data_IF_673762817800
#
_entry.id   IF_673762817800
#
_cell.length_a   1.000
_cell.length_b   1.000
_cell.length_c   1.000
_cell.angle_alpha   90.00
_cell.angle_beta   90.00
_cell.angle_gamma   90.00
#
_symmetry.space_group_name_H-M   'P 1'
#
loop_
_entity.id
_entity.type
_entity.pdbx_description
1 polymer ?
#
# COMPACT_ATOMS: atom_id res chain seq x y z
N UNK A 1 11.46 5.83 33.16
CA UNK A 1 10.63 5.68 33.44
C UNK A 1 9.31 5.44 32.77
N UNK A 2 8.49 4.51 33.11
CA UNK A 2 8.12 3.42 32.24
C UNK A 2 6.52 4.82 32.48
N UNK A 3 6.08 5.16 31.04
CA UNK A 3 4.82 5.74 31.26
C UNK A 3 3.83 4.31 31.77
N UNK A 4 2.92 4.49 33.02
CA UNK A 4 1.70 3.82 33.35
C UNK A 4 0.79 4.07 32.04
N UNK A 5 0.37 2.87 31.85
CA UNK A 5 0.03 2.62 30.49
C UNK A 5 -1.78 3.19 30.79
N UNK A 6 -2.06 4.32 30.13
CA UNK A 6 -3.57 5.00 30.15
C UNK A 6 -4.73 4.08 29.84
N UNK A 7 -5.58 3.61 30.03
CA UNK A 7 -6.56 2.95 29.81
C UNK A 7 -6.47 3.38 28.72
N UNK A 8 -6.41 2.34 27.12
CA UNK A 8 -6.91 2.98 26.10
C UNK A 8 -8.62 2.96 25.76
N UNK A 9 -9.00 4.34 25.44
CA UNK A 9 -10.03 4.75 24.88
C UNK A 9 -10.33 3.58 24.49
N UNK A 10 -11.87 3.27 23.89
CA UNK A 10 -12.80 2.47 23.10
C UNK A 10 -14.10 2.98 22.61
N UNK A 11 -14.38 2.73 21.53
CA UNK A 11 -15.28 2.91 20.81
C UNK A 11 -16.03 1.64 20.92
N UNK A 12 -17.53 1.67 20.46
CA UNK A 12 -18.16 0.85 19.81
C UNK A 12 -19.04 0.86 18.29
N UNK A 13 -18.72 0.20 17.40
CA UNK A 13 -18.64 0.11 16.31
C UNK A 13 -19.98 -0.38 15.33
N UNK A 14 -20.98 -0.03 15.22
CA UNK A 14 -22.11 -1.06 14.74
C UNK A 14 -22.01 -0.55 12.84
N UNK A 15 -21.92 -2.21 12.88
CA UNK A 15 -22.25 -2.26 11.02
C UNK A 15 -23.59 -2.90 11.10
N UNK A 16 -24.33 -2.18 10.21
CA UNK A 16 -25.97 -2.43 9.85
C UNK A 16 -25.93 -3.16 8.41
N UNK A 17 -25.51 -4.41 8.13
CA UNK A 17 -25.96 -4.73 7.00
C UNK A 17 -27.22 -4.79 5.83
N UNK A 18 -28.23 -4.48 6.64
CA UNK A 18 -29.42 -3.75 5.64
C UNK A 18 -29.28 -2.62 5.36
N UNK A 19 -28.27 -2.10 5.95
CA UNK A 19 -28.32 -0.13 5.39
C UNK A 19 -27.65 0.07 4.11
N UNK A 20 -27.87 0.94 3.27
CA UNK A 20 -27.21 0.88 2.10
C UNK A 20 -26.18 2.50 1.88
N UNK A 21 -26.76 3.32 2.71
CA UNK A 21 -26.03 4.51 2.64
C UNK A 21 -25.18 4.64 3.96
N UNK A 22 -25.85 4.39 5.21
CA UNK A 22 -25.46 4.84 6.30
C UNK A 22 -25.17 3.38 7.06
N UNK A 23 -24.35 2.43 6.60
CA UNK A 23 -24.16 0.75 7.24
C UNK A 23 -23.62 1.13 8.67
N UNK A 24 -22.58 2.09 8.62
CA UNK A 24 -21.70 2.28 9.83
C UNK A 24 -21.91 3.34 11.31
N UNK A 25 -22.01 2.93 12.10
CA UNK A 25 -22.61 3.72 13.55
C UNK A 25 -21.58 3.87 14.38
N UNK A 26 -20.90 4.63 15.04
CA UNK A 26 -20.35 4.65 16.25
C UNK A 26 -20.43 5.16 17.32
N UNK A 27 -20.43 4.44 18.36
CA UNK A 27 -20.93 4.75 19.80
C UNK A 27 -19.87 5.18 20.95
N UNK A 28 -19.88 5.76 22.05
CA UNK A 28 -18.78 6.21 22.64
C UNK A 28 -19.32 5.20 23.91
N UNK A 29 -20.19 4.66 24.18
CA UNK A 29 -20.23 3.22 25.01
C UNK A 29 -21.44 2.44 24.67
N UNK A 30 -21.46 1.39 25.33
CA UNK A 30 -22.81 0.38 25.31
C UNK A 30 -23.98 0.79 25.03
N UNK A 31 -24.04 1.40 26.66
CA UNK A 31 -25.16 2.11 27.13
C UNK A 31 -26.22 2.42 25.99
N UNK A 32 -25.22 3.68 25.63
CA UNK A 32 -25.83 4.54 24.90
C UNK A 32 -26.54 4.15 23.80
N UNK A 33 -25.93 2.78 22.71
CA UNK A 33 -26.47 1.81 21.96
C UNK A 33 -27.11 1.63 22.34
N UNK A 34 -27.64 0.80 23.51
CA UNK A 34 -28.77 -0.27 23.86
C UNK A 34 -30.07 1.30 24.27
N UNK A 35 -29.35 1.84 24.62
CA UNK A 35 -30.92 3.29 24.63
C UNK A 35 -31.33 3.53 23.54
N UNK A 36 -30.18 3.89 22.13
CA UNK A 36 -30.92 4.48 20.84
C UNK A 36 -31.60 3.27 20.74
N UNK A 37 -31.14 1.99 20.86
CA UNK A 37 -31.88 0.47 20.09
C UNK A 37 -32.28 -0.28 21.25
N UNK A 38 -33.22 -0.22 22.04
CA UNK A 38 -33.62 -1.51 22.86
C UNK A 38 -33.96 -2.28 22.71
N UNK A 39 -34.01 -2.78 21.53
CA UNK A 39 -34.51 -4.08 21.07
C UNK A 39 -32.84 -5.11 21.38
N UNK A 40 -32.20 -4.36 21.42
CA UNK A 40 -30.48 -5.38 22.66
C UNK A 40 -30.20 -5.17 23.70
N UNK A 41 -30.33 -6.63 23.94
CA UNK A 41 -29.88 -6.73 26.02
C UNK A 41 -28.40 -6.11 26.02
N UNK A 42 -28.30 -5.37 26.71
CA UNK A 42 -27.05 -4.91 27.46
C UNK A 42 -25.91 -5.97 27.72
N UNK A 43 -26.82 -6.95 28.54
CA UNK A 43 -25.78 -8.04 29.14
C UNK A 43 -25.69 -8.84 28.20
N UNK A 44 -26.22 -9.35 26.98
CA UNK A 44 -25.65 -9.82 25.96
C UNK A 44 -24.25 -9.35 25.71
N UNK A 45 -24.60 -8.30 25.04
CA UNK A 45 -23.89 -7.73 24.41
C UNK A 45 -22.28 -7.45 24.93
N UNK A 46 -22.87 -7.25 26.64
CA UNK A 46 -21.53 -6.92 27.70
C UNK A 46 -20.64 -8.54 27.36
N UNK A 47 -21.34 -9.40 27.43
CA UNK A 47 -20.74 -10.72 27.70
C UNK A 47 -20.18 -10.97 26.21
N UNK A 48 -20.11 -10.45 25.52
CA UNK A 48 -19.25 -10.84 23.90
C UNK A 48 -18.55 -9.83 23.62
N UNK A 49 -18.55 -8.09 23.90
CA UNK A 49 -17.97 -7.30 23.52
C UNK A 49 -16.79 -6.99 24.89
N UNK A 50 -17.21 -7.33 26.12
CA UNK A 50 -16.36 -7.22 27.22
C UNK A 50 -15.53 -8.56 27.68
N UNK A 51 -16.21 -9.62 28.09
CA UNK A 51 -15.61 -10.96 28.26
C UNK A 51 -14.39 -11.63 27.56
N UNK A 52 -15.36 -11.69 26.61
CA UNK A 52 -14.77 -12.87 25.56
C UNK A 52 -13.78 -11.65 24.23
N UNK A 53 -14.21 -10.82 24.49
CA UNK A 53 -13.82 -9.43 22.98
C UNK A 53 -14.22 -10.25 21.93
N UNK A 54 -15.48 -10.93 21.52
CA UNK A 54 -15.96 -11.60 20.39
C UNK A 54 -16.94 -10.61 19.71
N UNK A 55 -16.75 -10.14 18.42
CA UNK A 55 -17.39 -9.43 17.62
C UNK A 55 -19.21 -10.36 18.19
N UNK A 56 -19.91 -9.45 17.92
CA UNK A 56 -21.53 -9.93 18.23
C UNK A 56 -21.63 -9.72 16.99
N UNK A 57 -22.90 -11.08 16.05
CA UNK A 57 -22.87 -11.26 14.73
C UNK A 57 -24.37 -11.15 15.05
N UNK A 58 -25.47 -10.84 14.27
CA UNK A 58 -26.85 -11.13 13.69
C UNK A 58 -26.63 -10.95 12.70
N UNK A 59 -27.95 -11.07 11.90
CA UNK A 59 -28.65 -11.20 10.68
C UNK A 59 -28.74 -9.68 10.19
N UNK A 60 -28.51 -8.70 10.85
CA UNK A 60 -29.03 -7.63 10.71
C UNK A 60 -27.54 -6.50 11.06
N UNK A 61 -26.87 -7.16 11.92
CA UNK A 61 -26.03 -6.35 12.91
C UNK A 61 -24.80 -6.76 12.92
N UNK A 62 -23.63 -6.39 13.00
CA UNK A 62 -22.49 -6.81 13.65
C UNK A 62 -21.83 -5.94 13.78
N UNK A 63 -21.36 -6.22 15.40
CA UNK A 63 -21.38 -4.82 16.29
C UNK A 63 -19.87 -5.13 17.47
N UNK A 64 -18.84 -4.44 16.71
CA UNK A 64 -17.50 -4.34 17.71
C UNK A 64 -17.15 -3.59 18.58
N UNK A 65 -16.10 -3.71 19.25
CA UNK A 65 -15.71 -2.66 20.69
C UNK A 65 -13.96 -2.31 19.61
N UNK A 66 -13.65 -1.35 19.07
CA UNK A 66 -12.53 -0.89 18.77
C UNK A 66 -11.87 0.15 19.45
N UNK A 67 -10.13 0.15 19.75
CA UNK A 67 -9.89 1.00 20.18
C UNK A 67 -9.62 2.32 19.44
N UNK A 68 -9.61 3.81 20.05
CA UNK A 68 -9.62 4.99 19.69
C UNK A 68 -8.85 5.50 19.69
N UNK A 69 -8.19 5.80 17.87
CA UNK A 69 -7.22 6.51 17.54
C UNK A 69 -7.17 7.57 17.59
N UNK A 70 -6.88 8.66 18.38
CA UNK A 70 -6.70 9.56 18.34
C UNK A 70 -6.20 10.54 17.49
N UNK A 71 -4.82 10.17 17.27
CA UNK A 71 -3.58 10.58 16.97
C UNK A 71 -3.64 9.63 15.31
N UNK A 72 -3.35 10.35 14.41
CA UNK A 72 -3.51 10.00 12.87
C UNK A 72 -1.79 8.99 12.93
N UNK A 73 -1.86 7.76 12.43
CA UNK A 73 -0.73 6.84 12.43
C UNK A 73 -0.20 7.56 11.51
N UNK A 74 1.08 7.63 12.02
CA UNK A 74 1.81 8.27 10.77
C UNK A 74 2.65 7.17 10.00
N UNK A 75 2.60 7.00 8.72
CA UNK A 75 2.79 6.35 7.66
C UNK A 75 4.05 5.89 7.59
N UNK A 76 4.64 5.13 8.21
CA UNK A 76 6.30 4.78 8.22
C UNK A 76 6.55 5.29 7.01
N UNK A 77 8.12 6.16 7.06
CA UNK A 77 8.30 6.35 5.86
C UNK A 77 9.18 5.13 5.08
N UNK A 78 8.77 5.09 3.78
CA UNK A 78 9.34 3.70 2.86
C UNK A 78 10.72 3.98 2.67
N UNK A 79 11.35 2.61 3.53
CA UNK A 79 12.87 2.88 3.03
C UNK A 79 13.46 2.49 1.88
N UNK A 80 13.99 2.93 1.05
CA UNK A 80 14.20 2.44 0.20
C UNK A 80 15.82 1.69 0.36
N UNK A 81 15.80 0.70 -0.23
CA UNK A 81 17.09 -0.35 -0.15
C UNK A 81 17.88 -0.40 -1.50
N UNK A 82 19.03 -0.41 -1.66
CA UNK A 82 19.94 -0.88 -2.68
C UNK A 82 19.76 -2.14 -3.04
N UNK A 83 19.31 -2.58 -4.06
CA UNK A 83 19.96 -3.90 -4.37
C UNK A 83 20.87 -3.98 -5.33
N UNK A 84 22.04 -4.81 -4.37
CA UNK A 84 23.18 -5.25 -4.11
C UNK A 84 23.43 -6.55 -5.01
N UNK A 85 24.03 -6.75 -6.01
CA UNK A 85 24.61 -8.06 -6.22
C UNK A 85 26.11 -8.30 -5.87
N UNK A 86 26.81 -9.60 -5.16
CA UNK A 86 28.05 -9.33 -4.98
C UNK A 86 28.57 -10.33 -5.65
N UNK A 87 29.62 -9.47 -6.67
CA UNK A 87 31.02 -10.20 -7.16
C UNK A 87 32.36 -10.30 -6.76
N UNK A 88 32.74 -11.33 -7.23
CA UNK A 88 34.53 -11.18 -6.97
C UNK A 88 34.90 -10.23 -8.25
N UNK A 89 35.73 -9.52 -7.64
CA UNK A 89 35.94 -8.74 -8.32
C UNK A 89 37.16 -9.42 -9.51
N UNK A 90 37.89 -10.37 -9.53
CA UNK A 90 39.16 -10.76 -10.60
C UNK A 90 37.84 -11.71 -11.50
N UNK A 91 36.43 -11.64 -11.23
CA UNK A 91 35.83 -12.31 -12.17
C UNK A 91 35.06 -11.53 -13.06
N UNK A 92 34.70 -10.20 -12.77
CA UNK A 92 33.34 -9.52 -12.84
C UNK A 92 34.25 -8.70 -14.36
N UNK A 93 34.00 -9.41 -15.14
CA UNK A 93 34.06 -8.40 -16.16
C UNK A 93 32.49 -7.61 -16.79
N UNK A 94 31.71 -6.52 -16.18
CA UNK A 94 30.90 -5.97 -16.15
C UNK A 94 30.47 -5.67 -17.85
N UNK A 95 31.29 -5.16 -19.00
CA UNK A 95 30.70 -4.76 -19.94
C UNK A 95 31.06 -6.35 -21.01
N UNK A 96 31.47 -7.46 -20.84
CA UNK A 96 30.70 -9.07 -21.23
C UNK A 96 29.58 -8.76 -21.15
N UNK A 97 29.12 -8.98 -19.28
CA UNK A 97 27.72 -9.09 -19.03
C UNK A 97 26.90 -8.42 -19.44
N UNK A 98 27.05 -6.65 -19.34
CA UNK A 98 25.90 -5.70 -20.08
C UNK A 98 26.08 -6.21 -21.43
N UNK A 99 27.02 -6.31 -22.33
CA UNK A 99 26.97 -7.00 -23.76
C UNK A 99 25.85 -7.72 -24.11
N UNK A 100 25.56 -8.76 -23.11
CA UNK A 100 24.77 -10.49 -23.27
C UNK A 100 24.06 -10.10 -23.06
N UNK A 101 23.89 -9.08 -21.66
CA UNK A 101 22.25 -9.04 -21.58
C UNK A 101 21.59 -8.23 -22.51
N UNK A 102 21.92 -6.98 -22.86
CA UNK A 102 21.74 -6.64 -23.85
C UNK A 102 20.78 -7.03 -25.04
N UNK A 103 22.26 -7.75 -25.71
CA UNK A 103 22.13 -8.73 -26.82
C UNK A 103 20.52 -9.82 -26.41
N UNK A 104 20.39 -10.40 -25.51
CA UNK A 104 19.76 -11.41 -24.80
C UNK A 104 18.32 -10.82 -24.94
N UNK A 105 18.39 -9.40 -24.67
CA UNK A 105 17.00 -8.36 -24.23
C UNK A 105 16.25 -8.35 -25.88
N UNK A 106 14.23 -8.22 -25.35
CA UNK A 106 14.42 -8.20 -26.45
C UNK A 106 14.34 -6.53 -27.58
N UNK A 107 14.53 -6.94 -29.31
CA UNK A 107 14.41 -5.52 -29.89
C UNK A 107 13.99 -4.24 -29.10
N UNK A 108 12.76 -4.18 -28.81
CA UNK A 108 12.00 -2.77 -28.44
C UNK A 108 12.22 -2.52 -27.12
N UNK A 109 13.15 -3.21 -26.41
CA UNK A 109 14.10 -2.69 -24.86
C UNK A 109 15.21 -2.10 -25.71
N UNK A 110 15.70 -2.96 -26.07
CA UNK A 110 17.00 -2.17 -26.90
C UNK A 110 16.52 -1.04 -27.55
N UNK A 111 16.24 -0.67 -27.94
CA UNK A 111 15.28 0.34 -28.62
C UNK A 111 15.34 1.54 -28.11
N UNK A 112 14.55 1.16 -26.69
CA UNK A 112 14.15 2.47 -25.83
C UNK A 112 15.10 2.53 -25.09
N UNK A 113 15.75 1.72 -24.19
CA UNK A 113 16.97 1.88 -23.68
C UNK A 113 17.93 3.11 -24.68
N UNK A 114 18.89 2.78 -25.99
CA UNK A 114 19.26 3.76 -26.80
C UNK A 114 18.69 4.69 -26.86
N UNK A 115 17.50 5.07 -27.17
CA UNK A 115 16.45 6.54 -26.92
C UNK A 115 16.86 6.97 -25.73
N UNK A 116 16.25 6.71 -25.07
CA UNK A 116 16.49 7.14 -23.18
C UNK A 116 17.57 7.72 -23.03
N UNK A 117 18.64 6.82 -23.10
CA UNK A 117 20.22 7.12 -23.24
C UNK A 117 20.55 8.50 -23.81
N UNK A 118 20.02 8.55 -25.38
CA UNK A 118 20.40 9.49 -26.46
C UNK A 118 19.58 10.64 -25.66
N UNK A 119 18.74 10.72 -25.20
CA UNK A 119 17.52 12.00 -24.54
C UNK A 119 18.36 12.58 -23.27
N UNK A 120 19.08 11.76 -22.40
CA UNK A 120 18.79 11.82 -21.21
C UNK A 120 20.54 12.67 -21.64
N UNK A 121 21.55 12.54 -22.42
CA UNK A 121 22.80 13.36 -22.61
C UNK A 121 22.46 14.51 -23.71
N UNK A 122 21.15 14.85 -24.16
CA UNK A 122 21.08 15.59 -24.73
C UNK A 122 20.58 17.20 -23.50
N UNK A 123 21.14 18.44 -24.09
CA UNK A 123 20.76 19.78 -23.37
C UNK A 123 18.89 19.98 -23.63
N UNK A 124 18.61 20.21 -22.65
CA UNK A 124 17.00 20.98 -22.25
C UNK A 124 16.88 21.52 -23.19
N UNK A 125 16.14 21.22 -24.40
CA UNK A 125 15.85 22.27 -25.46
C UNK A 125 16.35 22.15 -26.82
N UNK A 126 17.83 21.36 -26.56
CA UNK A 126 18.66 20.73 -28.22
C UNK A 126 17.25 19.80 -28.84
N UNK A 127 17.24 20.02 -30.40
CA UNK A 127 16.64 19.39 -31.09
C UNK A 127 17.57 18.22 -31.81
N UNK A 128 16.92 17.26 -31.82
CA UNK A 128 17.51 15.93 -32.31
C UNK A 128 18.01 16.36 -34.13
N UNK A 129 18.78 16.72 -35.16
CA UNK A 129 18.95 17.07 -36.20
C UNK A 129 18.04 15.18 -36.75
N UNK A 130 17.00 15.03 -37.69
CA UNK A 130 16.79 14.36 -38.14
C UNK A 130 17.00 13.99 -39.47
N UNK A 131 17.93 14.73 -39.95
CA UNK A 131 18.38 14.86 -41.58
C UNK A 131 19.02 14.11 -41.89
N UNK A 132 20.00 13.09 -40.82
CA UNK A 132 21.05 12.02 -40.91
C UNK A 132 20.79 10.73 -40.74
N UNK A 133 19.16 10.52 -41.30
CA UNK A 133 18.75 9.24 -41.17
C UNK A 133 19.39 8.70 -42.28
N UNK A 134 20.24 7.79 -42.57
CA UNK A 134 20.74 6.99 -43.35
C UNK A 134 19.72 5.83 -43.21
N UNK A 135 19.01 5.75 -44.84
CA UNK A 135 17.75 4.58 -44.62
C UNK A 135 18.85 3.54 -45.31
N UNK A 136 19.56 2.63 -44.78
CA UNK A 136 20.67 1.28 -45.12
C UNK A 136 19.67 0.12 -46.04
N UNK A 137 19.24 0.33 -47.37
CA UNK A 137 18.43 -0.92 -47.68
C UNK A 137 19.16 -2.14 -47.60
N UNK A 138 18.52 -3.23 -46.81
CA UNK A 138 19.23 -4.42 -47.30
C UNK A 138 19.11 -4.73 -48.07
N UNK A 139 20.40 -5.59 -49.09
CA UNK A 139 20.16 -6.21 -49.98
C UNK A 139 20.34 -7.74 -50.06
N UNK A 140 19.22 -8.05 -50.07
CA UNK A 140 19.21 -9.85 -50.56
C UNK A 140 20.43 -10.20 -50.90
#
# INVERSE_FOLDING_TARGET
>A
METKNAPKKRVIVAFWKNRKIDSIEVFSNLKIFCETYPTFSYNTLNNYLGKAKTPYENSQLFLTRQELITKPLLKKARSIQPVVNRYLLASHDEGEQNLDFWLASEPESRIYAVTKLASEGMEKGMKVDKCKIQKLNMKD
#
